data_IF_727566722274
#
_entry.id   IF_727566722274
#
_cell.length_a   1.000
_cell.length_b   1.000
_cell.length_c   1.000
_cell.angle_alpha   90.00
_cell.angle_beta   90.00
_cell.angle_gamma   90.00
#
_symmetry.space_group_name_H-M   'P 1'
#
loop_
_entity.id
_entity.type
_entity.pdbx_description
1 polymer ?
#
# COMPACT_ATOMS: atom_id res chain seq x y z
N UNK A 1 18.94 15.35 -42.85
CA UNK A 1 17.77 14.19 -42.53
C UNK A 1 17.57 14.21 -41.01
N UNK A 2 16.82 14.01 -40.56
CA UNK A 2 15.95 13.43 -39.18
C UNK A 2 16.97 13.16 -37.92
N UNK A 3 16.95 13.35 -37.54
CA UNK A 3 18.15 13.21 -35.86
C UNK A 3 16.35 12.08 -35.56
N UNK A 4 16.24 11.29 -35.40
CA UNK A 4 15.26 9.85 -34.61
C UNK A 4 15.07 11.03 -32.97
N UNK A 5 14.15 11.27 -32.88
CA UNK A 5 14.17 11.77 -31.08
C UNK A 5 13.92 10.11 -30.74
N UNK A 6 15.00 9.54 -29.71
CA UNK A 6 13.97 8.35 -29.33
C UNK A 6 13.36 8.93 -28.09
N UNK A 7 11.93 8.81 -28.46
CA UNK A 7 10.85 9.23 -27.55
C UNK A 7 10.73 7.24 -26.79
N UNK A 8 11.36 7.10 -26.08
CA UNK A 8 10.52 6.39 -24.94
C UNK A 8 9.53 6.49 -24.33
N UNK A 9 8.70 6.88 -25.19
CA UNK A 9 7.27 6.93 -24.10
C UNK A 9 6.62 5.64 -24.27
N UNK A 10 6.01 6.07 -23.07
CA UNK A 10 5.10 4.95 -22.36
C UNK A 10 3.77 4.96 -22.98
N UNK A 11 3.58 4.15 -23.74
CA UNK A 11 2.06 3.92 -24.33
C UNK A 11 0.90 3.93 -23.54
N UNK A 12 -0.02 4.38 -23.29
CA UNK A 12 -1.28 4.60 -22.95
C UNK A 12 -2.09 3.14 -22.58
N UNK A 13 -2.14 3.05 -21.14
CA UNK A 13 -2.93 1.91 -20.95
C UNK A 13 -3.74 1.94 -19.88
N UNK A 14 -5.07 0.81 -19.72
CA UNK A 14 -5.32 1.14 -19.00
C UNK A 14 -5.88 -0.38 -18.00
N UNK A 15 -6.66 -0.18 -16.75
CA UNK A 15 -6.38 -1.26 -16.10
C UNK A 15 -8.20 -0.62 -15.21
N UNK A 16 -8.53 -2.55 -15.07
CA UNK A 16 -9.91 -2.53 -14.16
C UNK A 16 -10.02 -2.60 -12.64
N UNK A 17 -10.45 -1.42 -12.08
CA UNK A 17 -10.94 -2.10 -11.04
C UNK A 17 -12.05 -2.33 -10.31
N UNK A 18 -12.60 -3.25 -10.10
CA UNK A 18 -13.40 -3.71 -9.15
C UNK A 18 -13.73 -3.16 -7.52
N UNK A 19 -14.92 -1.87 -7.49
CA UNK A 19 -15.17 -0.96 -6.48
C UNK A 19 -15.98 -1.93 -5.53
N UNK A 20 -16.16 -2.85 -5.04
CA UNK A 20 -16.69 -3.86 -4.38
C UNK A 20 -15.97 -4.41 -3.48
N UNK A 21 -14.97 -4.86 -4.59
CA UNK A 21 -13.50 -5.80 -4.00
C UNK A 21 -12.50 -5.21 -3.83
N UNK A 22 -12.38 -4.06 -4.18
CA UNK A 22 -10.59 -3.36 -4.48
C UNK A 22 -9.79 -4.04 -5.51
N UNK A 23 -10.18 -5.21 -6.13
CA UNK A 23 -9.17 -5.30 -6.85
C UNK A 23 -8.90 -5.19 -8.36
N UNK A 24 -7.57 -5.43 -8.84
CA UNK A 24 -7.05 -4.68 -10.39
C UNK A 24 -7.31 -5.95 -10.85
N UNK A 25 -8.20 -6.00 -11.81
CA UNK A 25 -8.70 -7.21 -12.68
C UNK A 25 -7.87 -7.98 -13.84
N UNK A 26 -6.24 -7.29 -13.51
CA UNK A 26 -5.29 -8.10 -14.60
C UNK A 26 -3.91 -7.44 -14.38
N UNK A 27 -3.02 -7.96 -14.76
CA UNK A 27 -1.12 -7.93 -15.03
C UNK A 27 -1.03 -6.36 -13.71
N UNK A 28 -0.95 -7.18 -12.67
CA UNK A 28 -0.28 -5.96 -11.32
C UNK A 28 0.03 -6.73 -10.22
N UNK A 29 1.13 -6.13 -10.03
CA UNK A 29 1.48 -6.74 -8.64
C UNK A 29 0.69 -6.75 -7.04
N UNK A 30 0.77 -7.65 -6.59
CA UNK A 30 0.23 -8.01 -5.76
C UNK A 30 0.99 -8.32 -4.37
N UNK A 31 0.72 -7.61 -3.20
CA UNK A 31 1.77 -7.66 -2.18
C UNK A 31 0.82 -7.80 -0.60
N UNK A 32 1.01 -8.98 -0.21
CA UNK A 32 -0.32 -9.83 0.54
C UNK A 32 1.13 -9.67 1.58
N UNK A 33 0.13 -9.03 2.85
CA UNK A 33 1.29 -9.21 4.04
C UNK A 33 0.12 -9.39 5.56
N UNK A 34 0.98 -10.53 5.84
CA UNK A 34 0.53 -11.36 7.09
C UNK A 34 0.91 -10.42 7.95
N UNK A 35 0.31 -11.05 9.04
CA UNK A 35 0.80 -10.58 10.49
C UNK A 35 2.26 -10.63 11.02
N UNK A 36 2.34 -12.15 10.31
CA UNK A 36 4.67 -12.38 10.94
C UNK A 36 5.28 -11.34 9.96
N UNK A 37 4.26 -10.49 8.56
CA UNK A 37 5.42 -9.65 8.47
C UNK A 37 5.15 -8.55 8.90
N UNK A 38 4.51 -7.81 9.82
CA UNK A 38 4.50 -7.12 10.82
C UNK A 38 5.17 -7.13 12.12
N UNK A 39 5.99 -7.89 12.38
CA UNK A 39 6.93 -8.14 13.52
C UNK A 39 7.17 -7.02 13.94
N UNK A 40 6.82 -6.78 15.07
CA UNK A 40 7.35 -5.88 15.85
C UNK A 40 6.81 -4.51 15.61
N UNK A 41 5.34 -4.03 15.11
CA UNK A 41 4.71 -2.96 14.99
C UNK A 41 3.58 -2.95 15.32
N UNK A 42 3.44 -3.94 16.21
CA UNK A 42 1.98 -3.93 17.05
C UNK A 42 2.27 -3.70 18.64
N UNK A 43 1.72 -2.64 19.59
CA UNK A 43 2.14 -2.21 20.97
C UNK A 43 2.50 -4.43 21.80
N UNK A 44 1.12 -4.75 21.73
CA UNK A 44 0.59 -5.48 22.20
C UNK A 44 1.53 -7.65 21.49
N UNK A 45 2.93 -7.45 21.79
CA UNK A 45 4.03 -8.22 21.53
C UNK A 45 3.70 -9.49 21.37
N UNK A 46 3.03 -9.92 22.29
CA UNK A 46 2.15 -11.40 23.06
C UNK A 46 0.97 -11.81 22.61
N UNK A 47 0.03 -10.30 21.92
CA UNK A 47 -1.08 -10.79 21.42
C UNK A 47 -0.41 -11.09 20.05
N UNK A 48 0.58 -10.33 19.54
CA UNK A 48 0.81 -10.67 17.79
C UNK A 48 1.88 -11.87 17.70
N UNK A 49 2.19 -12.42 18.67
CA UNK A 49 3.41 -13.42 18.81
C UNK A 49 2.00 -15.02 18.73
N UNK A 50 0.99 -14.54 19.91
CA UNK A 50 -0.03 -15.48 19.58
C UNK A 50 -0.90 -16.16 18.42
N UNK A 51 -1.13 -14.79 17.90
CA UNK A 51 -2.20 -14.74 16.61
C UNK A 51 -0.94 -15.45 15.64
N UNK A 52 -0.07 -14.82 15.23
CA UNK A 52 1.00 -15.41 14.08
C UNK A 52 1.32 -17.00 14.41
N UNK A 53 1.19 -17.64 15.34
CA UNK A 53 1.44 -19.12 15.78
C UNK A 53 -0.08 -19.63 15.91
N UNK A 54 -0.94 -19.37 15.91
CA UNK A 54 -2.58 -20.04 15.81
C UNK A 54 -3.48 -19.46 14.14
N UNK A 55 -2.96 -18.26 13.95
CA UNK A 55 -3.50 -18.15 12.76
C UNK A 55 -2.92 -16.68 12.12
N UNK A 56 -2.05 -17.17 11.29
CA UNK A 56 -0.66 -15.88 10.83
C UNK A 56 -1.79 -15.13 9.67
N UNK A 57 -2.60 -14.62 9.51
CA UNK A 57 -3.68 -13.55 9.37
C UNK A 57 -2.77 -12.67 8.33
N UNK A 58 -4.32 -12.70 7.15
CA UNK A 58 -4.09 -11.34 6.08
C UNK A 58 -4.02 -10.18 7.01
N UNK A 59 -3.54 -9.55 6.97
CA UNK A 59 -3.95 -8.27 7.65
C UNK A 59 -4.08 -6.84 6.62
N UNK A 60 -3.55 -6.86 5.02
CA UNK A 60 -3.94 -6.02 4.31
C UNK A 60 -3.28 -6.85 2.95
N UNK A 61 -3.83 -6.01 1.82
CA UNK A 61 -2.94 -6.85 0.70
C UNK A 61 -3.49 -5.36 -0.49
N UNK A 62 -1.88 -5.26 -1.40
CA UNK A 62 -1.93 -4.38 -2.25
C UNK A 62 -2.30 -5.04 -3.14
N UNK A 63 -3.13 -4.39 -4.18
CA UNK A 63 -2.51 -4.33 -5.96
C UNK A 63 -2.21 -3.55 -6.74
N UNK A 64 -0.62 -3.70 -6.90
CA UNK A 64 0.37 -2.28 -6.95
C UNK A 64 0.26 -2.16 -8.62
N UNK A 65 0.08 -0.80 -9.90
CA UNK A 65 0.18 -1.16 -10.74
C UNK A 65 1.62 -0.75 -11.26
N UNK A 66 2.29 -1.26 -12.26
CA UNK A 66 3.75 -1.06 -12.38
C UNK A 66 3.74 -0.12 -13.69
N UNK A 67 4.50 1.13 -12.95
CA UNK A 67 5.03 2.45 -13.55
C UNK A 67 6.35 2.66 -13.72
N UNK A 68 6.97 2.88 -14.81
CA UNK A 68 8.42 3.29 -14.70
C UNK A 68 8.54 4.61 -13.13
N UNK A 69 9.34 4.31 -12.21
CA UNK A 69 9.59 4.85 -11.47
C UNK A 69 10.35 6.16 -12.12
N UNK A 70 10.11 6.76 -12.31
CA UNK A 70 10.56 8.34 -13.24
C UNK A 70 9.27 9.09 -12.91
N UNK A 71 10.52 10.66 -12.96
CA UNK A 71 9.83 11.79 -12.44
C UNK A 71 8.25 12.11 -13.77
N UNK A 72 7.42 12.91 -12.81
CA UNK A 72 6.39 13.03 -13.76
C UNK A 72 5.50 12.10 -13.96
N UNK A 73 5.74 10.29 -13.52
CA UNK A 73 4.86 8.88 -13.86
C UNK A 73 4.39 9.29 -12.25
N UNK A 74 2.72 9.01 -12.57
CA UNK A 74 1.80 8.64 -11.84
C UNK A 74 1.95 6.97 -10.98
N UNK A 75 2.32 6.38 -9.80
CA UNK A 75 2.18 5.56 -9.53
C UNK A 75 0.85 5.60 -8.71
N UNK A 76 0.18 4.40 -9.07
CA UNK A 76 -0.88 4.08 -8.37
C UNK A 76 -1.16 2.59 -8.05
N UNK A 77 -2.09 2.27 -6.60
CA UNK A 77 -2.38 1.15 -6.65
C UNK A 77 -4.04 0.97 -6.00
N UNK A 78 -4.16 -0.42 -5.32
CA UNK A 78 -5.13 -0.30 -4.24
C UNK A 78 -4.98 -0.59 -3.36
N UNK A 79 -5.57 -0.89 -1.82
CA UNK A 79 -5.23 -1.35 -0.86
C UNK A 79 -6.60 -1.97 -0.37
N UNK A 80 -6.62 -3.08 0.34
CA UNK A 80 -7.36 -3.76 1.17
C UNK A 80 -7.02 -4.03 2.32
N UNK A 81 -7.44 -3.06 3.17
CA UNK A 81 -7.11 -3.34 5.04
C UNK A 81 -8.08 -4.25 5.21
N UNK A 82 -7.52 -5.46 5.96
CA UNK A 82 -9.23 -6.76 6.45
C UNK A 82 -9.27 -6.10 8.07
N UNK A 83 -10.47 -5.76 8.20
CA UNK A 83 -10.76 -5.75 9.64
C UNK A 83 -10.40 -6.63 10.77
N UNK A 84 -9.65 -5.76 11.87
CA UNK A 84 -9.12 -7.18 13.19
C UNK A 84 -8.56 -5.86 13.94
N UNK A 85 -8.13 -6.74 15.13
CA UNK A 85 -7.13 -5.66 15.86
C UNK A 85 -5.91 -7.39 16.38
N UNK A 86 -5.37 -6.64 16.89
CA UNK A 86 -4.26 -7.16 17.44
C UNK A 86 -3.97 -6.39 18.76
N UNK A 87 -4.45 -7.57 19.70
CA UNK A 87 -4.76 -6.91 21.13
C UNK A 87 -5.84 -5.22 20.87
N UNK A 88 -5.36 -4.24 21.43
CA UNK A 88 -6.46 -3.02 21.45
C UNK A 88 -5.86 -2.52 20.20
N UNK A 89 -5.30 -2.61 19.47
CA UNK A 89 -4.70 -1.98 18.23
C UNK A 89 -5.63 -2.52 17.03
N UNK A 90 -6.51 -1.48 15.88
CA UNK A 90 -6.40 -2.10 14.90
C UNK A 90 -5.44 -2.42 14.12
N UNK A 91 -5.66 -3.20 12.81
CA UNK A 91 -5.49 -3.53 11.88
C UNK A 91 -4.82 -2.29 10.87
N UNK A 92 -3.63 -2.49 10.66
CA UNK A 92 -2.83 -1.44 9.70
C UNK A 92 -2.00 -1.63 8.52
N UNK A 93 -1.28 -1.01 7.93
CA UNK A 93 -0.60 -0.90 6.92
C UNK A 93 0.59 -0.32 7.41
N UNK A 94 2.11 -0.89 7.42
CA UNK A 94 3.37 -0.65 7.80
C UNK A 94 3.51 0.82 7.61
N UNK A 95 2.90 1.97 7.55
CA UNK A 95 3.46 2.96 7.03
C UNK A 95 4.94 3.30 7.02
N UNK A 96 5.16 4.29 5.70
CA UNK A 96 6.28 4.63 5.29
C UNK A 96 6.58 6.25 4.94
N UNK A 97 8.04 6.57 4.81
CA UNK A 97 8.03 8.33 4.26
C UNK A 97 8.46 8.06 3.13
N UNK A 98 8.32 8.56 1.94
CA UNK A 98 8.42 8.56 0.45
C UNK A 98 9.81 8.85 0.81
N UNK A 99 10.52 8.09 -0.16
CA UNK A 99 12.18 8.34 -0.77
C UNK A 99 12.79 9.94 -0.84
N UNK A 100 11.53 10.13 -1.69
CA UNK A 100 11.57 11.20 -2.08
C UNK A 100 10.43 12.53 -1.64
N UNK A 101 11.06 13.08 -0.68
CA UNK A 101 10.13 13.92 0.82
C UNK A 101 9.29 14.87 -0.01
N UNK A 102 9.24 15.99 -1.23
CA UNK A 102 8.26 16.46 -1.83
C UNK A 102 7.41 15.71 -2.72
N UNK A 103 7.21 14.18 -2.89
CA UNK A 103 6.51 13.33 -3.07
C UNK A 103 4.91 13.59 -2.64
N UNK A 104 3.50 14.07 -3.19
CA UNK A 104 2.79 13.67 -2.15
C UNK A 104 1.99 12.68 -2.85
N UNK A 105 0.70 12.37 -1.88
CA UNK A 105 -0.17 11.16 -2.61
C UNK A 105 -1.23 11.07 -2.06
N UNK A 106 -2.31 10.70 -2.61
CA UNK A 106 -3.82 11.05 -2.33
C UNK A 106 -4.66 9.23 -2.50
N UNK A 107 -5.25 9.68 -1.35
CA UNK A 107 -5.95 8.37 -0.95
C UNK A 107 -7.46 8.93 -1.25
N UNK A 108 -7.98 7.90 -1.95
CA UNK A 108 -9.82 7.78 -2.22
C UNK A 108 -9.93 6.75 -1.49
N UNK A 109 -11.08 6.83 -0.42
CA UNK A 109 -11.91 5.24 0.51
C UNK A 109 -12.55 4.93 -0.68
N UNK A 110 -12.88 3.99 -1.03
CA UNK A 110 -13.36 3.28 -1.82
C UNK A 110 -14.86 2.32 -1.10
N UNK A 111 -14.40 2.11 -0.11
CA UNK A 111 -15.14 1.13 0.80
C UNK A 111 -14.95 0.99 2.09
N UNK A 112 -15.89 0.79 2.98
CA UNK A 112 -15.29 1.07 4.67
C UNK A 112 -15.48 2.08 5.17
N UNK A 113 -14.90 2.13 6.16
CA UNK A 113 -14.20 3.27 7.36
C UNK A 113 -13.31 2.86 7.89
N UNK A 114 -12.30 4.20 8.28
CA UNK A 114 -10.58 3.88 8.64
C UNK A 114 -10.24 4.88 9.06
N UNK A 115 -8.44 5.20 9.66
CA UNK A 115 -8.25 6.60 9.56
C UNK A 115 -7.04 6.29 8.95
N UNK A 116 -6.75 7.62 8.21
CA UNK A 116 -5.12 7.58 7.85
C UNK A 116 -4.36 8.61 9.05
N UNK A 117 -3.62 7.69 9.63
CA UNK A 117 -2.63 8.19 10.83
C UNK A 117 -0.92 8.94 10.18
N UNK A 118 -1.02 10.57 10.03
CA UNK A 118 0.35 10.73 9.67
C UNK A 118 1.19 11.52 10.47
N UNK A 119 2.70 11.20 10.27
CA UNK A 119 3.47 11.56 11.00
C UNK A 119 4.40 12.37 10.50
N UNK A 120 4.85 13.45 11.34
CA UNK A 120 6.16 14.60 10.55
C UNK A 120 7.49 13.98 10.59
N UNK A 121 8.35 13.97 9.85
CA UNK A 121 9.75 13.83 10.51
C UNK A 121 10.39 14.35 11.65
N UNK A 122 9.99 14.87 11.74
CA UNK A 122 10.72 16.36 12.95
C UNK A 122 10.06 15.75 14.26
N UNK A 123 10.26 15.05 15.33
CA UNK A 123 10.00 14.54 16.79
C UNK A 123 10.14 15.79 17.42
N UNK A 124 10.08 16.83 16.93
CA UNK A 124 10.27 18.29 18.09
C UNK A 124 8.75 17.93 19.05
N UNK A 125 8.77 17.20 20.02
CA UNK A 125 7.57 17.21 21.36
C UNK A 125 7.82 18.61 21.86
#
# INVERSE_FOLDING_TARGET
>A
MEGRINTDLMEPFNKYLNFNTGEILSNCNIIIRHLSDMEGMYYDLKAAQKIINEDDRVIYKVYNIDVPEKYGHLQHCTSILYPGRVGDEFHMTKGHFHAQEDTAEIYLVLQGTGKLLMQKKDTEV
#
